data_IF_502547831795
#
_entry.id   IF_502547831795
#
_cell.length_a   1.000
_cell.length_b   1.000
_cell.length_c   1.000
_cell.angle_alpha   90.00
_cell.angle_beta   90.00
_cell.angle_gamma   90.00
#
_symmetry.space_group_name_H-M   'P 1'
#
loop_
_entity.id
_entity.type
_entity.pdbx_description
1 polymer ?
#
# COMPACT_ATOMS: atom_id res chain seq x y z
N UNK A 1 3.11 7.61 -26.22
CA UNK A 1 2.54 6.65 -25.28
C UNK A 1 3.78 5.86 -24.50
N UNK A 2 3.57 5.40 -23.05
CA UNK A 2 4.44 4.93 -22.69
C UNK A 2 4.33 3.42 -22.39
N UNK A 3 6.16 2.79 -23.28
CA UNK A 3 5.57 1.61 -23.03
C UNK A 3 6.51 1.05 -21.98
N UNK A 4 5.96 -0.09 -21.15
CA UNK A 4 6.64 -0.55 -19.87
C UNK A 4 6.76 -2.05 -20.18
N UNK A 5 7.39 -2.41 -19.57
CA UNK A 5 7.66 -4.25 -19.56
C UNK A 5 6.65 -4.46 -18.26
N UNK A 6 5.99 -5.16 -18.08
CA UNK A 6 5.25 -5.77 -17.04
C UNK A 6 5.83 -6.19 -15.69
N UNK A 7 6.73 -6.78 -15.72
CA UNK A 7 8.21 -7.20 -14.80
C UNK A 7 8.31 -5.95 -14.15
N UNK A 8 8.88 -5.18 -14.47
CA UNK A 8 9.80 -3.92 -14.40
C UNK A 8 8.87 -2.87 -13.63
N UNK A 9 7.34 -3.33 -14.30
CA UNK A 9 6.20 -2.29 -13.67
C UNK A 9 6.21 -2.74 -11.52
N UNK A 10 5.94 -4.42 -11.82
CA UNK A 10 5.61 -5.02 -11.01
C UNK A 10 6.89 -4.79 -9.71
N UNK A 11 8.06 -5.28 -10.04
CA UNK A 11 9.63 -5.09 -8.87
C UNK A 11 8.85 -3.41 -8.78
N UNK A 12 9.12 -2.30 -9.69
CA UNK A 12 8.88 -1.00 -8.89
C UNK A 12 7.93 -0.59 -8.29
N UNK A 13 6.82 -0.85 -8.00
CA UNK A 13 5.82 -1.05 -7.25
C UNK A 13 6.10 -1.61 -5.89
N UNK A 14 6.28 -2.71 -5.93
CA UNK A 14 7.02 -3.86 -5.05
C UNK A 14 7.94 -3.15 -3.90
N UNK A 15 9.20 -2.21 -4.55
CA UNK A 15 10.27 -1.36 -4.05
C UNK A 15 9.30 0.07 -3.08
N UNK A 16 8.76 0.43 -4.34
CA UNK A 16 7.68 1.63 -3.44
C UNK A 16 6.90 1.28 -2.06
N UNK A 17 6.20 -0.04 -1.97
CA UNK A 17 5.58 -0.81 -0.93
C UNK A 17 6.17 -1.12 0.06
N UNK A 18 7.68 -1.34 -0.19
CA UNK A 18 8.38 -1.91 1.05
C UNK A 18 8.76 -0.43 1.48
N UNK A 19 9.30 0.44 0.67
CA UNK A 19 10.25 1.45 0.75
C UNK A 19 8.91 2.41 1.74
N UNK A 20 7.99 2.47 1.44
CA UNK A 20 6.75 3.57 2.01
C UNK A 20 6.50 2.65 3.03
N UNK A 21 6.29 1.31 3.21
CA UNK A 21 6.21 0.75 4.78
C UNK A 21 7.23 0.96 5.52
N UNK A 22 8.35 0.54 5.18
CA UNK A 22 9.71 1.44 5.97
C UNK A 22 9.97 2.38 6.20
N UNK A 23 8.89 3.36 5.43
CA UNK A 23 9.45 5.36 6.11
C UNK A 23 8.56 5.67 7.60
N UNK A 24 7.16 4.91 7.35
CA UNK A 24 6.20 4.75 8.36
C UNK A 24 6.63 4.04 9.89
N UNK A 25 7.07 3.31 9.30
CA UNK A 25 7.99 2.25 10.63
C UNK A 25 9.40 3.18 11.06
N UNK A 26 10.00 3.96 10.30
CA UNK A 26 11.45 4.93 10.79
C UNK A 26 10.71 6.14 11.60
N UNK A 27 9.68 6.50 10.31
CA UNK A 27 8.90 7.74 10.95
C UNK A 27 8.44 7.62 12.73
N UNK A 28 7.78 6.56 12.77
CA UNK A 28 7.33 5.93 14.34
C UNK A 28 8.23 5.90 15.08
N UNK A 29 9.58 5.06 14.78
CA UNK A 29 10.40 5.05 15.57
C UNK A 29 11.35 5.93 16.20
N UNK A 30 11.22 6.96 15.36
CA UNK A 30 11.92 8.20 15.56
C UNK A 30 10.76 9.24 16.15
N UNK A 31 9.53 9.02 16.27
CA UNK A 31 8.66 10.00 17.02
C UNK A 31 8.67 8.88 18.54
N UNK A 32 8.66 7.89 18.64
CA UNK A 32 9.64 7.09 19.96
C UNK A 32 10.59 7.54 20.81
N UNK A 33 11.63 7.54 19.93
CA UNK A 33 12.78 7.92 20.42
C UNK A 33 12.97 9.51 20.81
N UNK A 34 12.11 10.33 20.01
CA UNK A 34 12.13 11.81 20.33
C UNK A 34 11.52 12.29 21.53
N UNK A 35 9.98 11.20 21.54
CA UNK A 35 9.47 11.07 22.61
C UNK A 35 9.36 10.41 23.38
N UNK A 36 10.45 9.89 24.12
CA UNK A 36 10.90 8.74 24.40
C UNK A 36 10.26 9.13 25.95
N UNK A 37 9.09 8.15 26.36
CA UNK A 37 8.83 7.54 27.46
C UNK A 37 7.98 8.56 28.67
N UNK A 38 8.24 10.01 28.44
CA UNK A 38 7.85 10.60 29.60
C UNK A 38 6.67 12.00 29.29
N UNK A 39 7.03 12.86 28.49
CA UNK A 39 6.39 13.83 28.20
C UNK A 39 4.80 14.06 27.50
N UNK A 40 4.47 12.78 27.71
CA UNK A 40 3.18 12.35 26.96
C UNK A 40 2.03 11.77 27.74
N UNK A 41 2.81 10.96 28.76
CA UNK A 41 2.37 10.25 29.68
C UNK A 41 1.62 11.05 30.64
N UNK A 42 2.27 12.43 31.48
CA UNK A 42 1.86 13.23 32.23
C UNK A 42 0.51 14.08 31.47
N UNK A 43 0.13 14.23 30.31
CA UNK A 43 -0.82 15.05 29.65
C UNK A 43 -2.48 14.23 29.61
N UNK A 44 -2.75 14.62 31.40
CA UNK A 44 -3.98 13.92 31.56
C UNK A 44 -5.19 15.27 31.50
N UNK A 45 -6.14 14.29 30.90
CA UNK A 45 -7.48 14.80 30.74
C UNK A 45 -8.28 15.17 32.36
N UNK A 46 -8.14 16.22 32.57
CA UNK A 46 -9.17 16.27 34.29
C UNK A 46 -10.65 16.56 33.85
N UNK A 47 -11.37 15.37 34.15
CA UNK A 47 -13.11 15.61 33.71
C UNK A 47 -13.38 16.13 35.00
N UNK A 48 -15.13 16.48 34.84
CA UNK A 48 -15.84 16.28 36.25
C UNK A 48 -16.91 15.18 35.40
N UNK A 49 -16.86 14.21 36.19
CA UNK A 49 -17.76 13.26 36.02
C UNK A 49 -19.63 13.54 37.36
N UNK A 50 -20.86 13.41 36.65
CA UNK A 50 -21.76 13.67 37.93
C UNK A 50 -21.85 12.45 38.50
N UNK A 51 -21.88 12.16 39.73
CA UNK A 51 -22.51 10.58 40.78
C UNK A 51 -23.89 10.36 40.15
N UNK A 52 -24.54 11.18 39.13
CA UNK A 52 -25.91 11.06 39.04
C UNK A 52 -26.24 11.56 37.64
N UNK A 53 -27.40 11.07 37.16
CA UNK A 53 -27.95 11.54 36.30
C UNK A 53 -29.00 12.39 36.22
N UNK A 54 -28.86 13.12 38.19
CA UNK A 54 -29.97 14.73 38.07
C UNK A 54 -29.04 15.73 37.77
N UNK A 55 -29.95 16.69 37.18
CA UNK A 55 -29.49 18.04 36.61
C UNK A 55 -28.28 18.81 37.63
N UNK A 56 -28.30 18.52 38.75
CA UNK A 56 -27.49 19.03 39.55
C UNK A 56 -27.05 18.47 40.87
N UNK A 57 -26.44 17.47 40.22
CA UNK A 57 -25.60 16.19 40.93
C UNK A 57 -24.27 17.02 41.05
N UNK A 58 -23.80 16.50 42.22
CA UNK A 58 -22.26 16.62 42.79
C UNK A 58 -21.41 16.14 41.54
N UNK A 59 -20.40 16.46 41.19
CA UNK A 59 -19.38 16.06 39.97
C UNK A 59 -18.19 15.96 40.87
N UNK A 60 -17.46 14.31 40.53
CA UNK A 60 -16.28 14.25 40.79
C UNK A 60 -15.46 14.27 39.80
N UNK A 61 -14.01 14.99 40.21
CA UNK A 61 -12.93 14.80 39.00
C UNK A 61 -12.03 13.77 38.84
N UNK A 62 -12.60 13.34 37.50
CA UNK A 62 -10.96 12.14 37.04
C UNK A 62 -10.39 12.63 36.52
N UNK A 63 -9.28 12.35 36.61
CA UNK A 63 -8.04 12.15 35.77
C UNK A 63 -8.12 11.10 35.00
N UNK A 64 -7.96 10.43 33.69
CA UNK A 64 -8.08 10.23 32.45
C UNK A 64 -6.35 9.84 31.69
N UNK A 65 -5.89 9.52 31.86
CA UNK A 65 -4.52 9.23 31.59
C UNK A 65 -4.52 9.46 29.50
N UNK A 66 -4.13 10.01 29.33
CA UNK A 66 -4.37 10.08 27.57
C UNK A 66 -3.49 9.12 26.47
N UNK A 67 -2.70 8.67 27.45
CA UNK A 67 -2.43 7.14 27.02
C UNK A 67 -3.05 5.75 27.06
N UNK A 68 -4.57 5.67 27.50
CA UNK A 68 -5.40 4.60 27.29
C UNK A 68 -6.28 4.64 26.10
N UNK A 69 -5.87 5.71 25.84
CA UNK A 69 -6.97 6.33 24.20
C UNK A 69 -5.79 6.40 23.07
N UNK A 70 -4.40 6.02 23.54
CA UNK A 70 -3.80 5.88 22.55
C UNK A 70 -4.40 4.37 21.38
N UNK A 71 -3.95 4.27 20.36
CA UNK A 71 -3.99 3.14 19.70
C UNK A 71 -2.45 2.90 19.57
N UNK A 72 -2.23 1.45 20.47
CA UNK A 72 -0.90 0.99 20.77
C UNK A 72 -0.20 0.31 19.22
N UNK A 73 -1.44 -0.13 18.25
CA UNK A 73 -1.25 -1.00 17.19
C UNK A 73 0.06 -0.08 16.61
N UNK A 74 1.02 -0.73 15.75
CA UNK A 74 2.26 -0.09 15.13
C UNK A 74 1.40 0.01 13.99
N UNK A 75 1.32 1.30 13.32
CA UNK A 75 0.75 1.62 11.70
C UNK A 75 1.63 1.14 11.08
N UNK A 76 0.79 0.25 9.65
CA UNK A 76 1.93 -0.37 8.74
C UNK A 76 0.71 0.13 7.71
N UNK A 77 1.06 -0.31 6.10
CA UNK A 77 0.55 -0.34 5.52
C UNK A 77 -0.37 -1.58 5.23
N UNK A 78 -1.30 -2.14 5.30
CA UNK A 78 -2.17 -3.04 5.22
C UNK A 78 -2.65 -3.65 3.59
N UNK A 79 -2.59 -3.14 2.93
CA UNK A 79 -2.52 -3.11 1.48
C UNK A 79 -2.18 -1.76 0.78
N UNK A 80 -1.77 -1.88 -0.52
CA UNK A 80 -1.65 -1.35 -1.69
C UNK A 80 -2.12 -1.96 -2.92
N UNK A 81 -3.46 -1.21 -3.64
CA UNK A 81 -3.29 -1.53 -5.22
C UNK A 81 -3.24 -0.68 -5.70
N UNK A 82 -2.77 -0.56 -7.26
CA UNK A 82 -3.13 0.02 -8.61
C UNK A 82 -3.60 -0.27 -9.64
N UNK A 83 -4.73 0.17 -10.06
CA UNK A 83 -5.75 -0.22 -11.39
C UNK A 83 -5.60 1.06 -12.03
N UNK A 84 -5.38 0.27 -13.52
CA UNK A 84 -5.26 0.92 -14.77
C UNK A 84 -6.01 0.19 -15.94
N UNK A 85 -6.36 1.20 -17.13
CA UNK A 85 -6.70 0.22 -18.16
C UNK A 85 -5.40 0.30 -19.37
N UNK A 86 -5.15 -0.88 -20.02
CA UNK A 86 -3.83 -0.66 -20.55
C UNK A 86 -4.35 -1.51 -22.24
N UNK A 87 -3.52 -1.18 -22.92
CA UNK A 87 -3.24 -2.28 -24.22
C UNK A 87 -1.82 -3.57 -23.59
N UNK A 88 -2.53 -4.69 -23.90
CA UNK A 88 -1.30 -6.20 -23.60
C UNK A 88 -0.87 -6.19 -25.32
N UNK A 89 0.33 -6.58 -25.24
CA UNK A 89 0.86 -6.81 -26.79
C UNK A 89 1.85 -7.68 -26.24
N UNK A 90 2.36 -8.54 -27.11
CA UNK A 90 3.73 -10.06 -27.40
C UNK A 90 4.66 -9.21 -27.88
N UNK A 91 5.72 -8.72 -27.52
CA UNK A 91 7.23 -7.81 -28.61
C UNK A 91 8.09 -9.03 -28.34
N UNK A 92 8.57 -9.18 -29.17
CA UNK A 92 9.32 -10.12 -29.65
C UNK A 92 11.14 -9.38 -29.77
N UNK A 93 11.37 -9.53 -28.62
CA UNK A 93 12.65 -9.10 -28.61
C UNK A 93 14.20 -9.47 -29.11
N UNK A 94 14.99 -8.77 -30.27
CA UNK A 94 15.95 -9.52 -30.80
C UNK A 94 17.12 -10.63 -29.66
N UNK A 95 17.06 -11.55 -29.90
CA UNK A 95 17.80 -12.06 -28.73
C UNK A 95 17.16 -13.25 -27.75
N UNK A 96 15.61 -13.19 -27.74
CA UNK A 96 15.06 -13.29 -26.83
C UNK A 96 14.17 -14.97 -27.50
N UNK A 97 14.02 -15.91 -27.08
CA UNK A 97 13.48 -17.09 -27.70
C UNK A 97 11.99 -16.98 -27.52
N UNK A 98 11.37 -15.79 -26.62
CA UNK A 98 9.85 -15.85 -26.05
C UNK A 98 9.89 -14.53 -26.17
N UNK A 99 8.68 -14.01 -26.70
CA UNK A 99 8.04 -13.08 -26.97
C UNK A 99 7.80 -12.32 -25.38
N UNK A 100 8.16 -10.94 -25.11
CA UNK A 100 7.90 -10.61 -23.50
C UNK A 100 6.63 -9.94 -23.70
N UNK A 101 5.23 -9.58 -23.01
CA UNK A 101 5.07 -9.09 -22.76
C UNK A 101 4.76 -8.02 -22.23
N UNK A 102 4.32 -6.42 -23.37
CA UNK A 102 4.23 -5.12 -23.05
C UNK A 102 2.88 -5.20 -22.94
N UNK A 103 2.82 -3.39 -21.78
CA UNK A 103 2.33 -2.67 -21.46
C UNK A 103 1.74 -1.54 -22.58
N UNK A 104 0.39 -0.78 -22.89
CA UNK A 104 0.67 0.37 -23.43
C UNK A 104 -0.26 0.78 -22.92
N UNK A 105 0.38 2.12 -22.40
CA UNK A 105 -0.84 3.13 -21.42
C UNK A 105 -1.21 4.13 -22.21
N UNK A 106 -2.34 5.00 -21.65
CA UNK A 106 -2.94 5.58 -22.56
C UNK A 106 -3.78 5.89 -24.18
N UNK A 107 -4.28 7.12 -24.30
CA UNK A 107 -4.95 6.65 -25.34
C UNK A 107 -4.07 6.88 -26.61
N UNK A 108 -4.55 5.93 -28.11
CA UNK A 108 -3.75 5.62 -28.84
C UNK A 108 -4.09 7.01 -29.89
N UNK A 109 -2.87 7.22 -30.45
CA UNK A 109 -2.44 8.28 -31.47
C UNK A 109 -3.96 8.46 -32.47
N UNK A 110 -3.92 7.45 -33.21
CA UNK A 110 -4.52 7.70 -34.50
C UNK A 110 -6.05 6.25 -33.80
N UNK A 111 -7.21 6.42 -33.79
CA UNK A 111 -8.44 5.53 -32.80
C UNK A 111 -8.56 4.75 -34.00
N UNK A 112 -8.57 4.68 -35.19
CA UNK A 112 -8.40 3.04 -36.27
C UNK A 112 -7.63 2.33 -36.23
N UNK A 113 -6.80 2.57 -35.67
CA UNK A 113 -5.28 1.55 -35.61
C UNK A 113 -5.69 0.64 -34.27
N UNK A 114 -6.47 0.94 -33.54
CA UNK A 114 -6.67 0.81 -31.65
C UNK A 114 -7.68 -0.16 -31.64
N UNK A 115 -7.98 -1.28 -32.54
CA UNK A 115 -8.87 -2.10 -32.54
C UNK A 115 -8.47 -2.97 -31.54
N UNK A 116 -7.69 -3.02 -30.88
CA UNK A 116 -7.25 -4.05 -30.00
C UNK A 116 -7.83 -4.07 -28.31
N UNK A 117 -8.07 -4.96 -28.11
CA UNK A 117 -9.23 -4.64 -26.44
C UNK A 117 -8.26 -3.93 -25.23
N UNK A 118 -9.32 -2.97 -24.73
CA UNK A 118 -8.47 -2.35 -23.31
C UNK A 118 -8.29 -3.50 -22.34
N UNK A 119 -7.24 -4.06 -21.76
CA UNK A 119 -7.90 -4.94 -20.19
C UNK A 119 -7.89 -3.51 -19.29
N UNK A 120 -8.60 -4.49 -18.28
CA UNK A 120 -8.23 -3.66 -16.64
C UNK A 120 -7.35 -4.75 -15.77
N UNK A 121 -6.34 -3.96 -15.13
CA UNK A 121 -5.23 -4.83 -14.78
C UNK A 121 -5.43 -3.61 -13.44
N UNK A 122 -5.57 -4.74 -12.17
CA UNK A 122 -5.18 -4.70 -11.28
C UNK A 122 -3.77 -5.45 -10.51
N UNK A 123 -3.10 -4.31 -10.07
CA UNK A 123 -1.62 -5.09 -9.08
C UNK A 123 -1.91 -4.80 -7.67
N UNK A 124 -2.13 -5.72 -6.18
CA UNK A 124 -2.30 -5.56 -5.20
C UNK A 124 -0.83 -6.45 -4.86
N UNK A 125 -0.68 -5.47 -3.48
CA UNK A 125 0.21 -5.97 -2.74
C UNK A 125 0.10 -5.77 -0.96
N UNK A 126 0.07 -6.61 -0.06
CA UNK A 126 -0.63 -7.17 1.23
C UNK A 126 0.15 -7.80 1.83
N UNK A 127 0.27 -7.22 3.05
CA UNK A 127 1.25 -7.36 4.11
C UNK A 127 1.09 -8.66 4.52
N UNK A 128 0.01 -9.42 4.85
CA UNK A 128 -0.32 -10.65 4.93
C UNK A 128 0.17 -11.72 3.97
N UNK A 129 0.38 -11.43 3.03
CA UNK A 129 1.08 -12.34 1.84
C UNK A 129 2.97 -11.40 1.43
N UNK A 130 3.55 -10.91 2.51
CA UNK A 130 4.65 -10.75 2.37
C UNK A 130 5.42 -9.92 1.49
N UNK A 131 4.06 -9.01 0.64
CA UNK A 131 4.41 -7.99 -0.19
C UNK A 131 4.49 -8.95 -1.57
N UNK A 132 4.04 -9.99 -1.53
CA UNK A 132 3.57 -10.66 -3.10
C UNK A 132 3.03 -9.74 -3.60
N UNK A 133 3.07 -9.99 -5.01
CA UNK A 133 2.40 -9.14 -6.03
C UNK A 133 1.20 -10.28 -6.57
N UNK A 134 0.15 -9.72 -6.78
CA UNK A 134 -1.31 -9.93 -6.61
C UNK A 134 -1.55 -9.55 -8.55
N UNK A 135 -2.05 -10.13 -9.33
CA UNK A 135 -2.44 -9.25 -10.17
C UNK A 135 -3.65 -10.08 -11.20
N UNK A 136 -4.48 -9.23 -11.29
CA UNK A 136 -5.39 -9.90 -11.76
C UNK A 136 -5.60 -8.43 -13.27
N UNK A 137 -6.48 -9.74 -14.25
CA UNK A 137 -6.50 -8.41 -15.58
C UNK A 137 -8.18 -9.33 -16.03
N UNK A 138 -8.91 -8.14 -15.81
CA UNK A 138 -10.46 -8.24 -16.46
C UNK A 138 -11.36 -8.94 -15.17
N UNK A 139 -10.62 -8.73 -13.70
CA UNK A 139 -11.25 -9.28 -12.56
C UNK A 139 -10.54 -11.10 -12.78
N UNK A 140 -9.49 -11.40 -13.63
CA UNK A 140 -9.17 -13.25 -13.52
C UNK A 140 -7.98 -12.86 -12.68
N UNK A 141 -7.46 -13.64 -11.75
CA UNK A 141 -6.42 -13.48 -11.39
C UNK A 141 -5.39 -14.17 -12.21
N UNK A 142 -4.08 -13.76 -12.29
CA UNK A 142 -2.84 -14.13 -12.76
C UNK A 142 -1.80 -14.69 -11.82
N UNK A 143 -1.75 -16.28 -12.20
CA UNK A 143 -0.96 -17.04 -11.56
C UNK A 143 0.58 -16.87 -12.52
N UNK A 144 1.30 -15.84 -11.15
CA UNK A 144 3.03 -15.97 -11.74
C UNK A 144 3.52 -16.92 -11.73
N UNK A 145 4.87 -17.54 -12.46
CA UNK A 145 5.67 -18.45 -12.13
C UNK A 145 6.16 -18.01 -10.98
N UNK A 146 6.20 -18.90 -10.21
CA UNK A 146 7.41 -18.47 -8.95
C UNK A 146 8.47 -17.18 -9.17
N UNK A 147 8.76 -16.26 -9.09
CA UNK A 147 9.69 -15.30 -9.71
C UNK A 147 10.81 -15.92 -8.80
N UNK A 148 11.35 -16.95 -9.67
CA UNK A 148 12.95 -17.31 -9.45
C UNK A 148 14.14 -16.07 -8.92
N UNK A 149 14.68 -15.99 -8.00
CA UNK A 149 15.38 -14.70 -8.18
C UNK A 149 16.52 -14.95 -8.77
N UNK A 150 16.50 -15.70 -9.46
CA UNK A 150 17.94 -15.34 -10.48
C UNK A 150 18.80 -14.20 -10.63
N UNK A 151 19.06 -13.43 -9.49
CA UNK A 151 19.74 -12.01 -9.41
C UNK A 151 20.75 -12.64 -8.35
N UNK A 152 21.80 -13.79 -8.42
CA UNK A 152 22.84 -13.70 -7.86
C UNK A 152 23.61 -14.63 -8.52
N UNK A 153 24.19 -14.65 -9.47
CA UNK A 153 25.72 -14.42 -9.57
C UNK A 153 26.46 -13.84 -10.85
#
# INVERSE_FOLDING_TARGET
MTTCALDALIFALQDAVIGANDSIRRRREAQLARGGMDDSDHVALRVQIPQSPAQDAPCTPVTIALSEFRDRRTPHIAMMSVEFDCRVHFLRQRGQPTPVLTMSLGKPRFAWLSRKLLHHVRISYASTNAWQPQIDIDGRPLILPALVRDMEQ
#
